data_IF_303360509125
#
_entry.id   IF_303360509125
#
_cell.length_a   1.000
_cell.length_b   1.000
_cell.length_c   1.000
_cell.angle_alpha   90.00
_cell.angle_beta   90.00
_cell.angle_gamma   90.00
#
_symmetry.space_group_name_H-M   'P 1'
#
loop_
_entity.id
_entity.type
_entity.pdbx_description
1 polymer ?
#
# COMPACT_ATOMS: atom_id res chain seq x y z
N UNK A 1 -31.66 2.75 2.58
CA UNK A 1 -31.83 1.02 2.46
C UNK A 1 -31.85 1.25 4.08
N UNK A 2 -32.68 0.12 4.32
CA UNK A 2 -32.61 -0.80 6.03
C UNK A 2 -31.39 -1.26 6.43
N UNK A 3 -31.07 -0.45 7.68
CA UNK A 3 -29.89 -1.26 8.39
C UNK A 3 -30.02 -2.31 8.44
N UNK A 4 -29.71 -3.65 8.36
CA UNK A 4 -29.59 -5.19 8.72
C UNK A 4 -29.20 -5.19 10.26
N UNK A 5 -30.04 -6.23 10.27
CA UNK A 5 -29.74 -6.74 11.80
C UNK A 5 -28.60 -7.27 12.71
N UNK A 6 -27.70 -6.82 13.31
CA UNK A 6 -26.28 -7.11 13.54
C UNK A 6 -26.20 -8.69 14.58
N UNK A 7 -25.79 -9.71 13.82
CA UNK A 7 -25.83 -11.04 14.30
C UNK A 7 -25.17 -11.17 15.82
N UNK A 8 -26.04 -11.51 16.93
CA UNK A 8 -25.27 -11.65 18.11
C UNK A 8 -24.85 -9.96 18.90
N UNK A 9 -25.49 -9.22 18.39
CA UNK A 9 -25.75 -7.89 19.22
C UNK A 9 -26.96 -7.11 20.03
N UNK A 10 -27.12 -6.83 20.75
CA UNK A 10 -28.09 -6.36 21.46
C UNK A 10 -28.88 -5.00 20.17
N UNK A 11 -29.92 -4.69 20.75
CA UNK A 11 -30.80 -3.83 20.44
C UNK A 11 -30.34 -2.37 20.54
N UNK A 12 -29.63 -2.40 21.30
CA UNK A 12 -29.65 -0.69 22.52
C UNK A 12 -27.72 -0.49 21.62
N UNK A 13 -26.98 -1.94 21.92
CA UNK A 13 -25.49 -1.76 21.17
C UNK A 13 -25.84 -1.50 19.88
N UNK A 14 -26.93 -2.27 18.84
CA UNK A 14 -26.76 -2.01 17.70
C UNK A 14 -27.29 -0.29 16.85
N UNK A 15 -28.20 -0.16 17.64
CA UNK A 15 -28.49 1.24 17.68
C UNK A 15 -27.33 2.27 18.04
N UNK A 16 -26.75 2.16 18.89
CA UNK A 16 -25.10 2.90 19.20
C UNK A 16 -24.74 3.00 18.22
N UNK A 17 -24.02 1.56 17.14
CA UNK A 17 -22.93 1.28 16.42
C UNK A 17 -23.88 2.18 15.15
N UNK A 18 -24.97 2.10 14.71
CA UNK A 18 -25.66 3.16 13.28
C UNK A 18 -25.40 4.79 13.75
N UNK A 19 -25.63 4.97 15.19
CA UNK A 19 -25.44 6.29 15.60
C UNK A 19 -23.79 6.49 15.33
N UNK A 20 -22.95 6.05 15.54
CA UNK A 20 -21.25 6.20 15.25
C UNK A 20 -21.31 5.77 14.00
N UNK A 21 -21.45 5.17 13.01
CA UNK A 21 -21.53 4.44 11.59
C UNK A 21 -22.07 5.99 11.13
N UNK A 22 -23.24 6.58 11.51
CA UNK A 22 -24.16 7.71 10.80
C UNK A 22 -23.41 9.17 11.20
N UNK A 23 -22.60 9.25 11.85
CA UNK A 23 -21.84 10.63 12.69
C UNK A 23 -20.27 10.19 11.69
N UNK A 24 -19.96 9.11 11.59
CA UNK A 24 -18.45 8.93 11.09
C UNK A 24 -18.82 9.12 9.45
N UNK A 25 -20.50 9.13 8.79
CA UNK A 25 -20.67 9.30 7.14
C UNK A 25 -20.71 11.02 7.21
N UNK A 26 -21.12 11.72 8.39
CA UNK A 26 -21.27 13.10 8.34
C UNK A 26 -20.34 13.65 7.40
N UNK A 27 -21.21 14.51 6.49
CA UNK A 27 -20.31 15.20 5.29
C UNK A 27 -19.68 14.55 4.44
N UNK A 28 -19.50 13.52 3.94
CA UNK A 28 -19.01 12.53 3.00
C UNK A 28 -20.54 12.58 1.96
N UNK A 29 -19.31 12.13 0.85
CA UNK A 29 -20.36 12.14 -0.93
C UNK A 29 -21.21 11.25 -0.43
N UNK A 30 -22.42 11.53 -1.71
CA UNK A 30 -23.44 10.16 -1.96
C UNK A 30 -22.84 9.20 -2.66
N UNK A 31 -23.36 8.16 -2.48
CA UNK A 31 -22.61 6.53 -3.02
C UNK A 31 -23.08 6.89 -4.90
N UNK A 32 -24.07 7.68 -5.03
CA UNK A 32 -24.20 7.98 -6.63
C UNK A 32 -22.69 8.66 -7.32
N UNK A 33 -22.02 9.25 -6.23
CA UNK A 33 -21.30 10.50 -6.67
C UNK A 33 -19.91 9.67 -6.42
N UNK A 34 -19.97 9.25 -5.60
CA UNK A 34 -18.11 8.74 -4.91
C UNK A 34 -17.96 7.51 -5.02
N UNK A 35 -19.30 6.57 -5.16
CA UNK A 35 -19.43 5.02 -4.79
C UNK A 35 -19.48 4.98 -3.13
N UNK A 36 -19.58 3.91 -2.47
CA UNK A 36 -20.06 3.57 -1.10
C UNK A 36 -18.94 2.33 -0.82
N UNK A 37 -18.19 2.61 0.52
CA UNK A 37 -17.81 1.13 1.04
C UNK A 37 -18.78 0.47 1.65
N UNK A 38 -18.80 -1.37 1.94
CA UNK A 38 -19.70 -1.86 2.44
C UNK A 38 -19.43 -2.80 2.57
N UNK A 39 -19.51 -3.15 4.31
CA UNK A 39 -19.23 -3.90 5.53
C UNK A 39 -20.40 -5.04 4.91
N UNK A 40 -19.95 -6.31 4.66
CA UNK A 40 -21.01 -7.20 4.35
C UNK A 40 -21.07 -8.35 5.84
N UNK A 41 -22.29 -8.66 6.18
CA UNK A 41 -22.32 -9.24 7.78
C UNK A 41 -21.88 -10.79 7.20
N UNK A 42 -21.53 -11.77 8.30
CA UNK A 42 -21.49 -12.86 7.78
C UNK A 42 -22.48 -13.94 7.19
N UNK A 43 -21.92 -14.95 6.81
CA UNK A 43 -22.95 -15.78 5.95
C UNK A 43 -22.41 -17.72 6.24
N UNK A 44 -23.41 -18.19 6.25
CA UNK A 44 -22.88 -19.81 5.93
C UNK A 44 -21.70 -19.90 5.42
N UNK A 45 -20.71 -20.74 5.90
CA UNK A 45 -19.38 -20.88 5.42
C UNK A 45 -18.44 -19.69 5.35
N UNK A 46 -18.39 -18.24 5.48
CA UNK A 46 -17.86 -17.83 5.61
C UNK A 46 -17.92 -16.95 7.08
N UNK A 47 -17.74 -17.05 7.95
CA UNK A 47 -17.55 -16.11 9.37
C UNK A 47 -17.29 -15.01 9.56
N UNK A 48 -16.82 -14.37 8.85
CA UNK A 48 -15.85 -12.57 8.65
C UNK A 48 -16.67 -12.24 8.09
N UNK A 49 -16.50 -10.96 8.37
CA UNK A 49 -17.03 -9.93 8.01
C UNK A 49 -16.50 -9.84 6.31
N UNK A 50 -17.06 -8.95 5.22
CA UNK A 50 -16.02 -8.78 3.95
C UNK A 50 -16.15 -7.32 3.74
N UNK A 51 -15.30 -7.00 2.86
CA UNK A 51 -15.02 -5.20 2.76
C UNK A 51 -15.51 -5.44 1.29
N UNK A 52 -16.21 -4.63 0.97
CA UNK A 52 -16.95 -4.18 -0.56
C UNK A 52 -16.95 -2.97 -1.31
N UNK A 53 -17.07 -2.53 -2.47
CA UNK A 53 -16.75 -1.39 -2.50
C UNK A 53 -17.62 -1.10 -3.81
N UNK A 54 -18.85 -0.46 -4.20
CA UNK A 54 -20.22 0.09 -5.05
C UNK A 54 -19.34 0.87 -5.33
N UNK A 55 -19.31 1.18 -6.58
CA UNK A 55 -18.71 2.01 -7.72
C UNK A 55 -19.58 2.44 -8.86
N UNK A 56 -19.97 3.33 -8.96
CA UNK A 56 -20.89 4.18 -9.89
C UNK A 56 -20.44 3.83 -11.08
N UNK A 57 -18.93 3.88 -11.94
CA UNK A 57 -18.60 3.35 -12.94
C UNK A 57 -19.03 2.44 -14.16
N UNK A 58 -18.86 1.08 -13.40
CA UNK A 58 -19.23 0.10 -13.66
C UNK A 58 -20.59 -0.16 -14.00
N UNK A 59 -21.31 -0.07 -15.23
CA UNK A 59 -23.06 -0.17 -15.00
C UNK A 59 -23.64 -1.67 -14.96
N UNK A 60 -22.36 -2.19 -15.34
CA UNK A 60 -22.76 -3.64 -14.77
C UNK A 60 -21.73 -4.62 -13.68
N UNK A 61 -22.05 -5.27 -12.49
CA UNK A 61 -21.39 -5.86 -11.61
C UNK A 61 -20.63 -4.16 -10.71
N UNK A 62 -21.50 -3.51 -10.10
CA UNK A 62 -21.15 -2.38 -9.24
C UNK A 62 -20.83 -2.82 -8.20
N UNK A 63 -20.12 -3.69 -7.43
CA UNK A 63 -20.06 -4.13 -6.03
C UNK A 63 -19.27 -5.05 -6.32
N UNK A 64 -17.84 -4.67 -6.01
CA UNK A 64 -16.63 -5.16 -6.06
C UNK A 64 -15.77 -5.59 -4.82
N UNK A 65 -15.20 -6.80 -4.70
CA UNK A 65 -14.86 -7.54 -3.27
C UNK A 65 -13.62 -6.96 -3.47
N UNK A 66 -13.28 -6.52 -1.91
CA UNK A 66 -11.37 -6.08 -1.11
C UNK A 66 -10.95 -6.67 -0.54
N UNK A 67 -11.38 -7.43 0.39
CA UNK A 67 -11.05 -8.57 1.21
C UNK A 67 -11.97 -8.72 2.41
N UNK A 68 -11.77 -9.88 2.99
CA UNK A 68 -12.21 -10.41 4.55
C UNK A 68 -11.57 -9.22 5.63
N UNK A 69 -12.79 -8.88 6.45
CA UNK A 69 -12.05 -8.37 7.66
C UNK A 69 -12.06 -9.50 8.79
N UNK A 70 -12.47 -9.19 10.13
CA UNK A 70 -12.78 -10.04 11.61
C UNK A 70 -14.09 -10.39 11.69
N UNK A 71 -14.05 -11.67 12.24
CA UNK A 71 -15.70 -11.77 12.32
C UNK A 71 -16.36 -11.01 13.78
N UNK A 72 -15.71 -10.28 13.92
CA UNK A 72 -16.09 -9.05 15.31
C UNK A 72 -16.48 -7.82 14.19
N UNK A 73 -17.49 -7.24 14.57
CA UNK A 73 -18.38 -6.20 13.98
C UNK A 73 -17.32 -4.86 14.41
N UNK A 74 -17.04 -5.01 15.49
CA UNK A 74 -16.18 -3.57 16.45
C UNK A 74 -14.80 -3.53 15.70
N UNK A 75 -14.33 -4.90 15.47
CA UNK A 75 -13.04 -4.82 14.93
C UNK A 75 -12.89 -4.52 13.44
N UNK A 76 -14.30 -5.24 12.57
CA UNK A 76 -14.44 -5.03 11.46
C UNK A 76 -14.62 -3.79 10.59
N UNK A 77 -15.70 -2.73 11.50
CA UNK A 77 -16.06 -1.10 11.72
C UNK A 77 -14.73 -0.11 11.79
N UNK A 78 -13.97 -0.67 12.65
CA UNK A 78 -12.61 -0.31 13.28
C UNK A 78 -11.39 -0.17 11.98
N UNK A 79 -11.24 -1.52 11.68
CA UNK A 79 -10.67 -1.89 10.92
C UNK A 79 -10.78 -0.91 9.00
N UNK A 80 -11.97 -0.81 8.36
CA UNK A 80 -12.48 -0.40 7.94
C UNK A 80 -12.90 1.31 8.01
N UNK A 81 -13.36 1.92 9.18
CA UNK A 81 -13.14 3.30 8.99
C UNK A 81 -12.32 3.90 9.52
N UNK A 82 -10.74 3.09 9.93
CA UNK A 82 -9.61 3.54 10.25
C UNK A 82 -9.07 3.75 8.65
N UNK A 83 -9.09 2.67 8.16
CA UNK A 83 -8.66 2.52 6.73
C UNK A 83 -9.23 3.70 5.49
N UNK A 84 -10.31 3.81 5.63
CA UNK A 84 -10.82 4.63 4.77
C UNK A 84 -11.37 6.18 5.59
N UNK A 85 -10.71 6.95 6.74
CA UNK A 85 -11.19 7.72 7.45
C UNK A 85 -10.89 8.88 6.59
N UNK A 86 -10.00 9.36 5.58
CA UNK A 86 -10.16 10.41 5.05
C UNK A 86 -10.74 10.21 3.49
N UNK A 87 -11.40 9.24 3.34
CA UNK A 87 -11.59 9.18 1.90
C UNK A 87 -13.05 9.80 2.02
N UNK A 88 -13.80 10.48 0.84
CA UNK A 88 -15.01 10.92 0.42
C UNK A 88 -15.76 10.20 0.87
N UNK A 89 -15.91 8.67 0.62
CA UNK A 89 -17.06 7.72 0.32
C UNK A 89 -17.49 7.47 1.62
N UNK A 90 -18.45 6.95 2.04
CA UNK A 90 -19.70 6.76 2.82
C UNK A 90 -19.05 5.05 3.57
N UNK A 91 -19.05 4.66 4.56
CA UNK A 91 -19.34 3.59 5.15
C UNK A 91 -20.99 3.00 5.42
N UNK A 92 -21.06 1.50 4.95
CA UNK A 92 -22.63 1.02 4.97
C UNK A 92 -22.18 -0.26 5.37
N UNK A 93 -23.16 -0.82 6.16
CA UNK A 93 -23.17 -2.09 6.99
C UNK A 93 -24.44 -2.97 6.00
N UNK A 94 -24.52 -3.93 5.38
CA UNK A 94 -25.00 -4.87 4.34
C UNK A 94 -25.67 -6.20 4.44
N UNK A 95 -26.79 -6.97 3.77
CA UNK A 95 -26.59 -7.91 3.79
C UNK A 95 -25.75 -8.36 2.48
N UNK A 96 -25.27 -10.07 2.57
CA UNK A 96 -24.71 -10.39 1.21
C UNK A 96 -25.91 -10.09 0.75
N UNK A 97 -25.43 -10.53 -0.68
CA UNK A 97 -26.69 -9.99 -2.07
C UNK A 97 -25.95 -11.12 -2.87
N UNK A 98 -26.45 -12.75 -3.14
CA UNK A 98 -25.95 -13.31 -4.10
C UNK A 98 -25.77 -12.83 -5.30
N UNK A 99 -26.86 -12.18 -5.98
CA UNK A 99 -26.72 -11.81 -7.57
C UNK A 99 -26.18 -10.50 -7.76
N UNK A 100 -25.79 -10.07 -7.17
CA UNK A 100 -24.75 -8.48 -6.82
C UNK A 100 -23.45 -8.87 -6.64
N UNK A 101 -23.21 -9.52 -5.91
CA UNK A 101 -21.71 -9.69 -5.04
C UNK A 101 -21.51 -10.99 -5.25
N UNK A 102 -21.81 -12.10 -6.28
CA UNK A 102 -20.94 -12.77 -6.53
C UNK A 102 -19.77 -12.01 -8.01
N UNK A 103 -18.81 -12.99 -7.69
CA UNK A 103 -17.58 -12.83 -8.77
C UNK A 103 -18.03 -13.53 -9.87
N UNK A 104 -18.24 -12.71 -11.67
CA UNK A 104 -18.57 -13.07 -12.29
C UNK A 104 -16.91 -13.50 -13.15
N UNK A 105 -16.19 -12.83 -12.21
CA UNK A 105 -14.79 -13.42 -12.71
C UNK A 105 -14.33 -11.46 -14.04
N UNK A 106 -15.17 -11.01 -13.64
CA UNK A 106 -15.22 -9.77 -14.92
C UNK A 106 -13.83 -9.05 -14.01
N UNK A 107 -13.31 -9.14 -13.13
CA UNK A 107 -12.29 -8.53 -12.73
C UNK A 107 -10.94 -9.62 -12.43
N UNK A 108 -11.21 -10.64 -13.22
CA UNK A 108 -9.94 -11.94 -13.47
C UNK A 108 -8.69 -11.15 -14.55
N UNK A 109 -7.68 -11.03 -14.37
CA UNK A 109 -6.84 -10.64 -15.31
C UNK A 109 -6.53 -11.88 -16.07
N UNK A 110 -6.36 -11.61 -17.36
CA UNK A 110 -6.47 -12.63 -18.64
C UNK A 110 -5.54 -11.99 -18.92
N UNK A 111 -3.98 -10.97 -18.77
CA UNK A 111 -3.14 -11.16 -19.56
C UNK A 111 -1.85 -10.05 -18.58
N UNK A 112 -0.50 -10.48 -19.24
CA UNK A 112 0.51 -9.75 -18.24
C UNK A 112 1.33 -10.77 -17.38
N UNK A 113 1.95 -9.42 -16.82
CA UNK A 113 2.21 -10.26 -15.16
C UNK A 113 1.35 -11.14 -14.54
N UNK A 114 0.47 -10.95 -14.17
CA UNK A 114 -0.35 -11.26 -13.12
C UNK A 114 -1.63 -11.62 -13.14
N UNK A 115 -1.59 -12.63 -15.08
CA UNK A 115 -2.51 -12.88 -15.55
C UNK A 115 -3.00 -14.39 -14.49
N UNK A 116 -4.66 -14.40 -14.54
CA UNK A 116 -4.75 -15.58 -13.46
C UNK A 116 -5.00 -15.22 -12.21
N UNK A 117 -4.92 -14.03 -11.81
CA UNK A 117 -5.16 -13.10 -10.59
C UNK A 117 -6.14 -12.63 -10.65
N UNK A 118 -6.89 -11.68 -9.25
CA UNK A 118 -7.93 -11.06 -9.15
C UNK A 118 -7.38 -9.98 -9.00
N UNK A 119 -7.84 -8.37 -9.53
CA UNK A 119 -7.70 -7.27 -9.26
C UNK A 119 -7.66 -6.81 -8.11
N UNK A 120 -8.70 -7.12 -7.24
CA UNK A 120 -8.53 -7.11 -5.41
C UNK A 120 -6.99 -8.03 -4.81
N UNK A 121 -6.17 -8.41 -5.76
CA UNK A 121 -5.17 -9.39 -5.11
C UNK A 121 -4.38 -8.16 -5.17
N UNK A 122 -3.90 -7.89 -6.64
CA UNK A 122 -2.87 -6.94 -7.06
C UNK A 122 -3.34 -5.27 -6.14
N UNK A 123 -3.97 -4.99 -6.11
CA UNK A 123 -4.48 -4.13 -4.98
C UNK A 123 -3.28 -3.83 -4.33
N UNK A 124 -3.11 -5.00 -3.65
CA UNK A 124 -2.33 -5.48 -2.28
C UNK A 124 -0.87 -5.51 -2.78
N UNK A 125 -0.59 -6.25 -3.56
CA UNK A 125 0.47 -6.17 -4.36
C UNK A 125 1.35 -5.50 -4.81
N UNK A 126 0.78 -4.88 -6.17
CA UNK A 126 1.44 -4.33 -6.74
C UNK A 126 -0.05 -2.88 -7.69
N UNK A 127 0.20 -1.63 -6.81
CA UNK A 127 -1.27 -1.44 -6.89
C UNK A 127 -0.58 -0.10 -8.56
N UNK A 128 0.91 0.10 -8.81
CA UNK A 128 1.33 0.74 -10.13
C UNK A 128 0.31 0.09 -11.34
N UNK A 129 0.78 -1.29 -11.00
CA UNK A 129 0.29 -2.45 -12.31
C UNK A 129 -1.39 -2.32 -12.42
N UNK A 130 -2.38 -1.55 -11.57
CA UNK A 130 -3.72 -1.05 -11.13
C UNK A 130 -3.50 -0.14 -12.13
N UNK A 131 -2.60 0.87 -11.68
CA UNK A 131 -2.81 2.26 -12.13
C UNK A 131 -2.67 2.18 -13.99
N UNK A 132 -1.53 1.17 -14.41
CA UNK A 132 -1.68 0.89 -15.37
C UNK A 132 -2.71 -0.11 -16.30
N UNK A 133 -3.37 -0.36 -15.81
CA UNK A 133 -4.51 -1.50 -16.51
C UNK A 133 -5.52 -0.02 -16.09
N UNK A 134 -5.64 0.79 -15.57
CA UNK A 134 -6.86 1.51 -15.40
C UNK A 134 -6.92 2.74 -16.37
N UNK A 135 -5.53 3.35 -17.02
CA UNK A 135 -5.57 4.56 -17.81
C UNK A 135 -4.16 4.37 -18.84
N UNK A 136 -3.87 3.22 -18.97
CA UNK A 136 -2.82 3.08 -20.31
C UNK A 136 -3.43 1.52 -20.56
N UNK A 137 -4.03 0.70 -20.00
CA UNK A 137 -4.54 0.06 -21.05
C UNK A 137 -5.35 0.16 -22.14
N UNK A 138 -5.40 0.07 -23.19
CA UNK A 138 -6.36 0.08 -24.47
C UNK A 138 -7.30 -1.08 -24.93
N UNK A 139 -8.86 -1.09 -24.35
CA UNK A 139 -9.48 -1.79 -24.47
C UNK A 139 -10.05 -1.73 -25.78
N UNK A 140 -10.10 -3.28 -26.74
CA UNK A 140 -10.58 -3.71 -28.02
C UNK A 140 -11.97 -4.10 -28.30
N UNK A 141 -12.66 -4.77 -26.89
CA UNK A 141 -13.73 -5.01 -26.95
C UNK A 141 -14.67 -4.71 -25.60
N UNK A 142 -15.75 -5.23 -25.51
CA UNK A 142 -16.49 -4.26 -24.38
C UNK A 142 -16.53 -4.98 -23.27
N UNK A 143 -15.94 -6.45 -23.27
CA UNK A 143 -15.56 -6.84 -22.42
C UNK A 143 -14.50 -6.34 -21.02
N UNK A 144 -13.51 -5.79 -22.23
CA UNK A 144 -12.59 -5.36 -21.66
C UNK A 144 -12.52 -4.05 -21.00
N UNK A 145 -13.51 -2.97 -21.89
CA UNK A 145 -13.65 -1.51 -21.29
C UNK A 145 -14.62 -1.55 -19.78
N UNK A 146 -15.15 -3.20 -19.52
CA UNK A 146 -15.66 -3.18 -18.12
C UNK A 146 -14.54 -3.50 -17.29
N UNK A 147 -13.70 -4.33 -17.80
CA UNK A 147 -12.55 -4.48 -16.95
C UNK A 147 -11.83 -3.16 -16.74
N UNK A 148 -11.58 -2.58 -17.53
CA UNK A 148 -10.89 -0.88 -17.27
C UNK A 148 -11.75 -0.53 -16.07
N UNK A 149 -12.88 -0.64 -16.32
CA UNK A 149 -13.63 0.65 -15.52
C UNK A 149 -13.74 0.24 -14.16
N UNK A 150 -13.74 -1.82 -13.88
CA UNK A 150 -13.41 -2.17 -12.84
C UNK A 150 -11.87 -1.53 -12.05
N UNK A 151 -11.11 -1.66 -12.78
CA UNK A 151 -9.50 -1.03 -12.45
C UNK A 151 -9.70 0.15 -12.29
N UNK A 152 -10.06 0.83 -12.61
CA UNK A 152 -10.72 2.35 -12.06
C UNK A 152 -11.26 2.05 -10.80
N UNK A 153 -11.87 1.68 -10.80
CA UNK A 153 -12.68 1.49 -9.55
C UNK A 153 -11.90 1.11 -8.24
N UNK A 154 -10.99 0.01 -8.53
CA UNK A 154 -9.85 -0.27 -7.50
C UNK A 154 -8.75 0.35 -7.28
N UNK A 155 -8.50 0.90 -8.73
CA UNK A 155 -7.23 2.30 -8.45
C UNK A 155 -7.95 3.46 -7.39
N UNK A 156 -9.49 3.85 -7.42
CA UNK A 156 -9.85 4.85 -6.68
C UNK A 156 -9.76 4.65 -5.30
N UNK A 157 -9.89 2.73 -4.68
CA UNK A 157 -9.61 2.56 -3.42
C UNK A 157 -8.35 2.92 -2.70
N UNK A 158 -7.00 2.34 -4.12
CA UNK A 158 -5.58 2.79 -3.72
C UNK A 158 -5.57 4.27 -3.23
N UNK A 159 -6.15 5.15 -4.02
CA UNK A 159 -5.85 6.57 -4.14
C UNK A 159 -6.51 7.18 -2.25
N UNK A 160 -7.53 6.42 -2.02
CA UNK A 160 -8.10 6.80 -0.68
C UNK A 160 -6.94 5.84 0.55
N UNK A 161 -6.50 5.03 0.74
CA UNK A 161 -5.53 4.33 1.24
C UNK A 161 -4.43 5.53 1.09
N UNK A 162 -3.89 5.94 -0.04
CA UNK A 162 -2.46 6.58 0.30
C UNK A 162 -3.14 7.90 0.89
N UNK A 163 -4.37 8.81 0.99
CA UNK A 163 -4.27 9.77 1.33
C UNK A 163 -4.72 9.84 3.14
N UNK A 164 -4.65 8.48 3.29
CA UNK A 164 -4.68 8.44 4.67
C UNK A 164 -3.58 8.37 5.51
N UNK A 165 -2.21 7.17 4.49
CA UNK A 165 -0.65 7.51 4.67
C UNK A 165 0.01 8.58 4.56
N UNK A 166 -1.00 9.68 4.09
CA UNK A 166 -0.05 10.96 4.03
C UNK A 166 -0.72 11.93 4.63
N UNK A 167 -1.73 11.84 5.52
CA UNK A 167 -2.34 12.52 6.71
C UNK A 167 -1.88 11.96 7.99
N UNK A 168 -1.55 10.94 8.15
CA UNK A 168 -1.00 10.24 9.54
C UNK A 168 0.43 10.25 9.47
N UNK A 169 0.88 10.51 8.43
CA UNK A 169 2.59 10.94 8.97
C UNK A 169 3.07 12.02 9.13
N UNK A 170 2.24 12.89 9.78
CA UNK A 170 2.89 14.66 9.71
C UNK A 170 3.90 14.53 11.18
N UNK A 171 5.08 13.77 10.48
CA UNK A 171 6.36 14.91 11.25
C UNK A 171 7.14 15.46 9.53
N UNK A 172 6.54 16.71 9.94
CA UNK A 172 7.15 17.87 8.69
C UNK A 172 8.34 17.38 8.22
N UNK A 173 8.98 16.13 7.84
CA UNK A 173 9.62 15.80 6.97
C UNK A 173 10.14 17.20 6.17
N UNK A 174 11.74 17.64 5.97
CA UNK A 174 12.34 18.62 4.88
C UNK A 174 13.22 17.92 4.37
N UNK A 175 13.43 18.14 2.99
CA UNK A 175 14.55 17.98 2.42
C UNK A 175 16.14 18.27 3.17
N UNK A 176 16.84 17.34 3.25
CA UNK A 176 18.12 17.97 4.19
C UNK A 176 19.02 18.18 3.03
N UNK A 177 18.81 18.88 2.27
CA UNK A 177 19.54 19.71 1.05
C UNK A 177 19.07 19.85 -0.69
N UNK A 178 19.77 20.51 -1.04
CA UNK A 178 19.68 21.16 -2.58
C UNK A 178 20.19 19.48 -3.49
N UNK A 179 19.31 19.76 -4.72
CA UNK A 179 19.82 18.71 -5.68
C UNK A 179 21.37 19.23 -6.25
N UNK A 180 22.07 18.03 -5.93
CA UNK A 180 23.79 18.15 -6.02
C UNK A 180 24.15 18.55 -4.98
N UNK A 181 23.63 19.09 -4.01
CA UNK A 181 24.81 19.77 -2.98
C UNK A 181 25.49 18.29 -2.02
N UNK A 182 26.90 18.83 -1.63
CA UNK A 182 27.14 18.12 -1.07
C UNK A 182 27.18 17.98 0.41
N UNK A 183 26.92 17.31 1.03
CA UNK A 183 26.57 17.34 2.29
C UNK A 183 27.61 16.55 3.29
N UNK A 184 27.87 17.03 4.34
CA UNK A 184 29.30 16.40 5.18
C UNK A 184 28.50 16.45 6.59
N UNK A 185 29.19 15.58 7.58
CA UNK A 185 29.04 15.34 8.88
C UNK A 185 27.64 14.83 9.19
N UNK A 186 27.08 13.65 8.30
CA UNK A 186 25.96 13.85 8.55
C UNK A 186 25.58 12.26 10.00
N UNK A 187 24.40 12.59 11.63
CA UNK A 187 24.26 11.59 11.99
C UNK A 187 22.69 10.97 11.68
N UNK A 188 23.05 9.38 11.06
CA UNK A 188 21.21 9.45 10.64
C UNK A 188 21.17 7.96 11.56
N UNK A 189 19.88 7.94 11.78
CA UNK A 189 19.54 6.98 11.98
C UNK A 189 18.42 5.57 11.27
N UNK A 190 18.89 4.36 11.36
CA UNK A 190 17.74 3.54 10.70
C UNK A 190 17.12 3.07 10.87
N UNK A 191 15.89 3.56 10.14
CA UNK A 191 14.15 3.53 10.03
C UNK A 191 13.60 1.84 9.54
N UNK A 192 14.48 1.85 8.52
CA UNK A 192 13.76 0.74 7.94
C UNK A 192 15.33 0.55 6.81
N UNK A 193 14.99 -1.35 6.50
CA UNK A 193 16.09 -1.73 6.00
C UNK A 193 15.24 -2.67 4.70
N UNK A 194 15.39 -2.86 3.62
CA UNK A 194 15.61 -3.83 2.68
C UNK A 194 16.43 -4.14 1.58
N UNK A 195 15.91 -5.43 1.53
CA UNK A 195 17.20 -5.95 0.45
C UNK A 195 16.43 -6.29 -1.06
N UNK A 196 17.12 -5.91 -1.47
CA UNK A 196 16.91 -6.10 -3.33
C UNK A 196 18.43 -6.47 -4.07
N UNK A 197 17.99 -7.55 -4.95
CA UNK A 197 18.90 -8.06 -5.98
C UNK A 197 19.27 -7.08 -6.87
N UNK A 198 20.86 -6.92 -7.22
CA UNK A 198 21.43 -5.87 -7.99
C UNK A 198 20.63 -6.96 -9.63
N UNK A 199 20.32 -6.95 -10.67
CA UNK A 199 19.66 -7.22 -11.94
C UNK A 199 21.14 -7.50 -12.88
N UNK A 200 21.89 -6.33 -12.42
CA UNK A 200 22.51 -5.96 -13.40
C UNK A 200 24.07 -6.62 -13.10
N UNK A 201 23.88 -7.06 -12.25
CA UNK A 201 25.41 -7.27 -11.19
C UNK A 201 25.29 -8.92 -11.08
N UNK A 202 23.67 -9.39 -10.57
CA UNK A 202 23.46 -11.00 -10.34
C UNK A 202 23.82 -12.06 -11.74
N UNK A 203 24.54 -12.76 -11.19
CA UNK A 203 25.13 -13.52 -12.44
C UNK A 203 25.34 -15.04 -12.25
N UNK A 204 24.85 -15.89 -13.12
CA UNK A 204 25.50 -17.71 -12.84
C UNK A 204 26.39 -17.90 -13.37
N UNK A 205 27.62 -18.69 -12.01
CA UNK A 205 28.90 -18.85 -12.59
C UNK A 205 29.25 -20.15 -12.51
N UNK A 206 29.42 -20.86 -13.86
CA UNK A 206 28.93 -22.39 -13.96
C UNK A 206 27.65 -22.73 -13.26
N UNK A 207 27.63 -23.73 -12.42
CA UNK A 207 26.46 -23.97 -11.74
C UNK A 207 25.79 -23.24 -10.54
N UNK A 208 26.66 -22.29 -9.98
CA UNK A 208 26.56 -21.57 -9.21
C UNK A 208 25.57 -20.10 -9.34
N UNK A 209 24.39 -19.75 -8.54
CA UNK A 209 23.94 -18.59 -8.81
C UNK A 209 24.78 -17.81 -7.65
N UNK A 210 25.16 -16.37 -8.62
CA UNK A 210 25.72 -15.65 -7.61
C UNK A 210 24.90 -14.20 -7.96
N UNK A 211 24.11 -14.18 -6.43
CA UNK A 211 23.21 -12.64 -5.99
C UNK A 211 24.16 -11.66 -5.24
N UNK A 212 24.23 -10.35 -6.24
CA UNK A 212 25.15 -9.33 -5.45
C UNK A 212 23.79 -8.24 -4.82
N UNK A 213 23.60 -8.36 -3.60
CA UNK A 213 22.66 -7.72 -2.68
C UNK A 213 22.60 -6.18 -2.40
N UNK A 214 21.44 -5.70 -2.87
CA UNK A 214 21.91 -4.41 -2.69
C UNK A 214 20.86 -3.79 -0.83
N UNK A 215 21.44 -3.14 0.17
CA UNK A 215 20.62 -2.77 0.95
C UNK A 215 20.15 -1.27 0.63
N UNK A 216 18.71 -1.40 0.86
CA UNK A 216 18.35 -0.28 0.62
C UNK A 216 17.94 0.41 2.25
N UNK A 217 18.49 1.70 2.52
CA UNK A 217 18.25 1.71 3.87
C UNK A 217 17.38 3.33 3.83
N UNK A 218 16.01 3.13 5.24
CA UNK A 218 15.76 4.45 5.51
C UNK A 218 16.22 5.03 6.34
N UNK A 219 16.58 6.33 6.27
CA UNK A 219 17.72 6.79 7.79
C UNK A 219 16.27 8.24 8.04
N UNK A 220 16.60 8.44 9.54
CA UNK A 220 16.30 9.84 9.67
C UNK A 220 17.01 10.47 10.28
N UNK A 221 17.25 11.84 10.31
CA UNK A 221 18.09 12.96 11.11
C UNK A 221 17.07 12.50 12.42
N UNK A 222 18.06 13.59 13.74
CA UNK A 222 17.62 14.06 14.78
C UNK A 222 16.35 15.02 14.34
N UNK A 223 16.02 15.23 13.40
CA UNK A 223 14.90 16.59 13.17
C UNK A 223 14.14 15.92 12.39
N UNK A 224 14.10 14.62 12.02
CA UNK A 224 12.84 13.58 11.72
C UNK A 224 12.68 13.74 10.11
N UNK A 225 13.78 14.53 9.25
CA UNK A 225 14.21 14.66 7.68
C UNK A 225 14.42 13.06 7.62
N UNK A 226 13.46 12.33 6.40
CA UNK A 226 13.72 11.13 5.69
C UNK A 226 14.79 11.05 4.60
N UNK A 227 15.80 10.20 4.86
CA UNK A 227 17.32 9.77 3.87
C UNK A 227 16.87 8.56 3.37
N UNK A 228 17.28 8.39 2.23
CA UNK A 228 17.59 7.08 1.40
C UNK A 228 19.35 7.24 0.69
N UNK A 229 19.44 5.88 1.69
CA UNK A 229 20.82 5.29 0.69
C UNK A 229 21.14 4.61 0.16
N UNK A 230 21.88 4.12 -0.53
CA UNK A 230 21.94 2.63 -1.47
C UNK A 230 23.09 1.76 -1.33
N UNK A 231 23.26 1.13 -0.67
CA UNK A 231 24.77 0.43 -0.53
C UNK A 231 24.49 -1.23 -0.96
N UNK A 232 25.45 -1.15 -2.33
CA UNK A 232 25.43 -2.38 -2.93
C UNK A 232 26.54 -3.32 -2.32
N UNK A 233 26.26 -4.65 -2.06
CA UNK A 233 27.58 -5.39 -1.83
C UNK A 233 28.40 -5.89 -2.57
N UNK A 234 29.43 -5.71 -2.21
CA UNK A 234 30.98 -6.01 -2.61
C UNK A 234 31.24 -7.98 -2.87
N UNK A 235 30.47 -8.49 -2.00
CA UNK A 235 30.24 -9.82 -2.22
C UNK A 235 29.19 -10.49 -2.55
N UNK A 236 29.25 -11.32 -3.45
CA UNK A 236 27.59 -12.29 -3.75
C UNK A 236 27.58 -13.58 -3.06
N UNK A 237 26.20 -13.37 -2.75
CA UNK A 237 25.48 -13.95 -2.18
C UNK A 237 24.83 -16.03 -2.91
N UNK A 238 24.95 -17.06 -2.55
CA UNK A 238 24.02 -18.50 -3.09
C UNK A 238 22.86 -17.68 -2.72
N UNK A 239 22.05 -17.22 -2.38
CA UNK A 239 20.77 -16.86 -2.29
C UNK A 239 20.01 -15.69 -2.60
N UNK A 240 19.28 -15.41 -3.18
CA UNK A 240 18.46 -13.96 -3.52
C UNK A 240 17.86 -13.45 -2.77
N UNK A 241 17.62 -12.25 -2.59
CA UNK A 241 17.92 -11.54 -1.03
C UNK A 241 18.40 -11.83 0.21
N UNK A 242 19.60 -12.16 0.00
CA UNK A 242 20.09 -12.56 0.75
C UNK A 242 21.49 -12.21 0.92
N UNK A 243 21.95 -11.35 2.48
CA UNK A 243 23.63 -10.62 2.44
C UNK A 243 24.09 -12.14 2.22
N UNK A 244 25.40 -11.32 1.74
CA UNK A 244 26.58 -12.60 2.50
C UNK A 244 26.81 -12.37 3.64
N UNK A 245 27.69 -13.35 4.49
CA UNK A 245 28.15 -13.29 5.80
C UNK A 245 28.98 -12.01 6.15
N UNK A 246 29.77 -12.29 4.86
CA UNK A 246 31.06 -10.94 5.00
C UNK A 246 30.33 -9.54 4.68
N UNK A 247 28.91 -9.29 4.58
CA UNK A 247 28.89 -7.61 4.54
C UNK A 247 28.29 -7.42 5.74
N UNK A 248 28.14 -6.12 5.89
CA UNK A 248 27.57 -5.27 7.56
C UNK A 248 26.34 -5.60 7.45
N UNK A 249 25.30 -6.44 7.75
CA UNK A 249 24.00 -6.31 7.91
C UNK A 249 23.72 -5.03 9.06
N UNK A 250 22.88 -4.29 8.36
CA UNK A 250 21.95 -2.81 9.10
C UNK A 250 20.92 -3.02 9.51
N UNK A 251 21.04 -2.63 10.64
CA UNK A 251 19.30 -3.23 11.74
C UNK A 251 18.92 -1.96 12.02
N UNK A 252 17.59 -2.14 12.13
CA UNK A 252 16.56 -1.00 12.75
C UNK A 252 17.61 -0.56 14.37
N UNK A 253 17.48 0.63 13.62
CA UNK A 253 18.08 1.47 15.00
C UNK A 253 19.59 1.97 14.80
N UNK A 254 20.39 1.15 14.06
CA UNK A 254 21.74 1.66 13.80
C UNK A 254 21.81 2.94 13.63
N UNK A 255 22.84 3.34 14.15
CA UNK A 255 23.21 4.94 13.62
C UNK A 255 24.84 4.78 12.92
N UNK A 256 23.81 5.62 11.61
CA UNK A 256 25.42 5.50 10.95
C UNK A 256 25.90 6.79 10.63
N UNK A 257 27.36 7.12 11.11
CA UNK A 257 28.04 8.80 10.60
C UNK A 257 28.29 9.04 9.30
N UNK A 258 28.01 9.62 8.59
CA UNK A 258 28.61 9.96 7.18
C UNK A 258 29.37 11.44 7.23
N UNK A 259 30.25 11.06 6.64
CA UNK A 259 31.44 11.85 6.21
C UNK A 259 30.79 12.90 5.68
N UNK A 260 30.76 12.34 4.48
CA UNK A 260 30.15 13.26 3.17
C UNK A 260 29.05 12.53 2.24
N UNK A 261 28.38 13.15 1.53
CA UNK A 261 27.28 12.68 0.61
C UNK A 261 26.65 13.48 -0.32
N UNK A 262 26.34 13.06 -1.70
CA UNK A 262 25.99 13.96 -2.32
C UNK A 262 23.95 14.05 -2.72
N UNK A 263 24.02 14.95 -2.71
CA UNK A 263 22.30 14.67 -2.77
C UNK A 263 21.76 14.70 -4.02
N UNK A 264 21.43 13.05 -4.99
CA UNK A 264 21.06 12.56 -5.90
C UNK A 264 20.04 12.43 -6.21
N UNK A 265 18.62 12.93 -5.49
CA UNK A 265 17.29 13.09 -5.34
C UNK A 265 16.57 13.61 -4.54
N UNK A 266 15.51 14.59 -5.10
CA UNK A 266 14.61 14.99 -3.93
C UNK A 266 13.29 13.83 -4.28
N UNK A 267 12.59 13.40 -3.53
CA UNK A 267 11.37 13.09 -3.93
C UNK A 267 10.13 13.33 -2.84
N UNK A 268 8.76 13.25 -2.86
CA UNK A 268 8.13 13.35 -1.92
C UNK A 268 7.23 12.08 -2.15
N UNK A 269 7.06 11.04 -1.26
CA UNK A 269 6.07 9.83 -1.27
C UNK A 269 5.09 9.88 0.07
N UNK A 270 3.63 9.75 -0.24
CA UNK A 270 2.95 9.52 0.96
C UNK A 270 3.12 11.11 1.89
N UNK A 271 3.36 12.08 1.52
CA UNK A 271 3.36 13.35 2.20
C UNK A 271 4.85 13.77 2.79
N UNK A 272 5.37 12.94 2.67
CA UNK A 272 7.04 13.05 3.60
C UNK A 272 7.72 13.14 2.51
N UNK A 273 8.75 14.13 2.75
CA UNK A 273 10.07 14.39 1.51
C UNK A 273 10.77 13.41 2.05
N UNK A 274 11.67 12.85 0.90
CA UNK A 274 12.56 12.18 1.35
C UNK A 274 13.97 12.42 0.15
N UNK A 275 14.75 12.63 1.12
CA UNK A 275 16.59 13.26 0.10
C UNK A 275 17.10 11.48 -0.07
N UNK A 276 17.49 11.20 -1.10
CA UNK A 276 18.41 10.39 -1.60
C UNK A 276 19.60 11.03 -1.71
N UNK A 277 20.54 10.20 -1.09
CA UNK A 277 21.87 10.23 -0.53
C UNK A 277 22.77 8.74 -1.82
N UNK A 278 24.05 9.64 -2.74
CA UNK A 278 24.78 9.13 -3.43
C UNK A 278 26.48 9.03 -3.27
N UNK A 279 27.13 8.63 -3.48
CA UNK A 279 28.36 8.74 -3.05
C UNK A 279 28.64 8.62 -1.89
N UNK A 280 27.75 7.85 -1.56
CA UNK A 280 28.31 8.55 0.55
C UNK A 280 29.73 8.03 1.13
N UNK A 281 30.21 8.40 1.71
CA UNK A 281 31.48 8.03 2.95
C UNK A 281 31.20 8.15 4.23
N UNK A 282 31.00 6.68 4.54
CA UNK A 282 30.84 6.87 5.67
C UNK A 282 32.07 7.66 6.78
N UNK A 283 32.07 7.84 7.83
CA UNK A 283 33.25 8.39 9.00
C UNK A 283 33.59 7.06 9.56
N UNK A 284 35.00 7.11 9.39
CA UNK A 284 35.73 6.52 10.19
C UNK A 284 35.21 6.28 11.48
N UNK A 285 34.55 5.62 12.50
CA UNK A 285 34.52 5.51 13.65
C UNK A 285 35.78 5.47 14.28
N UNK A 286 36.73 6.27 14.98
CA UNK A 286 38.18 5.58 15.67
C UNK A 286 36.88 4.89 16.66
N UNK A 287 37.60 3.75 16.42
CA UNK A 287 36.90 3.10 17.95
C UNK A 287 39.02 2.56 18.50
#
# INVERSE_FOLDING_TARGET
MANPRLPGISENEEALLYAKLNEYNRGRASFKEAGVYLVVLPRPGKPNYSLWLYSPLPEKQSILYIHDLSPDINESLRMASTMFYYSRRCLILMDYNEKRMQSNGDDLIFFGKYRGHFLHEILKIDPAYLSWVAYKFTPKIPKQERFVQIAQAYHSIHLDIMIRKSREKRSSSRYLGELGEKLTDLKLKVTRVRLEDDPYKTRVNGTTPQFFVKQILTLTDASGNLVIISIPSKNPSAVSCTLSGIEHEYRLGDIIYIASAKVSRQYESYGSKYTRLSHVKFASLNV
#
